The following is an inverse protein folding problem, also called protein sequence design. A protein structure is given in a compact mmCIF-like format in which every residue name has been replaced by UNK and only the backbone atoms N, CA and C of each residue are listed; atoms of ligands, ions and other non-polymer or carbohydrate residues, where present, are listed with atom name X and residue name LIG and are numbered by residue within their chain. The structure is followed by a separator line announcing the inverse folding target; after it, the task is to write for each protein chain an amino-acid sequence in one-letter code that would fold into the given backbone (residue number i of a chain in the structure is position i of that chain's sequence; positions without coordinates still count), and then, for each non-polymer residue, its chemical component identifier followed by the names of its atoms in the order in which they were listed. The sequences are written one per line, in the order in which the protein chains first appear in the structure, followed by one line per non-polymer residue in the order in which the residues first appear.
data_IF_407501256388
#
_entry.id   IF_407501256388
#
_cell.length_a   1.000
_cell.length_b   1.000
_cell.length_c   1.000
_cell.angle_alpha   90.00
_cell.angle_beta   90.00
_cell.angle_gamma   90.00
#
_symmetry.space_group_name_H-M   'P 1'
#
loop_
_entity.id
_entity.type
_entity.pdbx_description
1 polymer ?
#
# COMPACT_ATOMS: atom_id res chain seq x y z
N UNK A 1 8.74 11.07 -0.74
CA UNK A 1 8.91 10.15 0.16
C UNK A 1 8.50 10.53 1.75
N UNK A 2 9.03 11.56 2.11
CA UNK A 2 8.91 12.14 3.14
C UNK A 2 7.42 12.40 3.84
N UNK A 3 6.62 12.31 2.97
CA UNK A 3 5.22 12.64 3.03
C UNK A 3 4.35 11.09 3.53
N UNK A 4 4.90 10.05 2.47
CA UNK A 4 4.55 8.71 3.31
C UNK A 4 5.56 8.60 4.84
N UNK A 5 6.41 8.33 5.01
CA UNK A 5 6.95 8.38 6.31
C UNK A 5 6.34 9.19 6.96
N UNK A 6 6.08 10.07 6.63
CA UNK A 6 5.29 10.99 8.13
C UNK A 6 3.92 10.50 8.16
N UNK A 7 3.50 9.80 7.68
CA UNK A 7 2.03 8.91 7.50
C UNK A 7 2.20 7.83 8.16
N UNK A 8 3.22 7.19 8.25
CA UNK A 8 2.86 5.76 8.73
C UNK A 8 3.31 5.66 9.98
N UNK A 9 2.29 4.36 10.80
CA UNK A 9 2.24 5.05 12.28
C UNK A 9 3.80 3.83 13.08
N UNK A 10 4.42 3.31 12.52
CA UNK A 10 6.14 2.75 12.43
C UNK A 10 6.92 3.93 11.44
N UNK A 11 8.55 3.50 11.50
CA UNK A 11 8.88 3.87 10.83
C UNK A 11 9.24 3.03 9.27
N UNK A 12 9.44 3.57 8.04
CA UNK A 12 10.20 3.12 7.13
C UNK A 12 11.18 2.51 7.01
N UNK A 13 11.05 1.21 6.76
CA UNK A 13 12.25 -0.18 7.15
C UNK A 13 12.88 0.16 6.01
N UNK A 14 11.76 -0.15 4.24
CA UNK A 14 12.84 -0.52 3.12
C UNK A 14 11.36 0.13 2.46
N UNK A 15 11.80 -0.20 0.63
CA UNK A 15 11.26 0.45 -0.19
C UNK A 15 11.98 -0.75 -1.56
N UNK A 16 10.80 -1.27 -1.97
CA UNK A 16 11.05 -2.04 -3.01
C UNK A 16 10.31 -1.57 -4.00
N UNK A 17 11.45 -0.79 -5.19
CA UNK A 17 9.92 -0.09 -6.36
C UNK A 17 10.47 -1.33 -7.23
N UNK A 18 9.94 -1.04 -8.48
CA UNK A 18 10.05 -1.72 -9.95
C UNK A 18 11.28 -0.64 -10.00
N UNK A 19 11.87 -1.43 -11.78
CA UNK A 19 12.94 -1.01 -12.63
C UNK A 19 12.38 0.44 -13.09
N UNK A 20 11.48 1.04 -13.13
CA UNK A 20 11.33 2.56 -13.64
C UNK A 20 11.91 2.92 -13.55
N UNK A 21 12.32 4.11 -14.12
CA UNK A 21 13.61 4.81 -14.39
C UNK A 21 13.22 6.09 -13.42
N UNK A 22 12.48 6.61 -12.89
CA UNK A 22 11.94 7.14 -11.99
C UNK A 22 11.87 7.04 -10.70
N UNK A 23 12.29 5.62 -10.39
CA UNK A 23 12.60 5.19 -9.15
C UNK A 23 14.38 4.54 -9.00
N UNK A 24 15.28 4.75 -10.00
CA UNK A 24 16.52 4.62 -9.86
C UNK A 24 16.89 6.16 -10.46
N UNK A 25 17.46 6.70 -9.54
CA UNK A 25 17.80 8.01 -8.97
C UNK A 25 19.23 7.65 -7.67
N UNK A 26 19.46 8.90 -8.07
CA UNK A 26 20.53 8.98 -6.75
C UNK A 26 20.25 9.47 -5.47
N UNK A 27 18.84 10.77 -6.02
CA UNK A 27 18.31 11.64 -5.06
C UNK A 27 17.61 10.28 -4.43
N UNK A 28 16.81 9.26 -4.62
CA UNK A 28 15.96 8.74 -4.06
C UNK A 28 17.20 7.29 -2.83
N UNK A 29 18.06 6.58 -3.64
CA UNK A 29 19.02 5.93 -3.10
C UNK A 29 19.65 6.90 -1.89
N UNK A 30 20.37 8.14 -1.99
CA UNK A 30 20.91 8.54 -0.73
C UNK A 30 19.71 8.76 0.02
N UNK A 31 18.41 9.42 -0.33
CA UNK A 31 17.53 9.19 1.05
C UNK A 31 17.30 8.34 1.59
N UNK A 32 17.42 6.98 0.86
CA UNK A 32 17.37 6.01 1.71
C UNK A 32 18.51 5.65 2.51
N UNK A 33 20.15 5.78 2.00
CA UNK A 33 21.10 5.77 2.94
C UNK A 33 21.21 6.69 4.34
N UNK A 34 20.54 7.72 3.73
CA UNK A 34 20.66 8.57 4.97
C UNK A 34 19.67 8.12 6.28
N UNK A 35 18.36 8.10 5.50
CA UNK A 35 17.48 7.93 6.98
C UNK A 35 17.27 6.15 7.10
N UNK A 36 18.54 5.16 6.97
CA UNK A 36 18.57 4.04 7.19
C UNK A 36 17.41 3.26 7.03
N UNK A 37 17.16 3.36 5.17
CA UNK A 37 16.19 3.07 4.81
C UNK A 37 16.51 1.56 3.73
N UNK A 38 16.10 0.46 4.01
CA UNK A 38 16.74 -0.57 3.04
C UNK A 38 16.09 -0.41 1.57
N UNK A 39 17.05 -0.69 0.61
CA UNK A 39 16.79 -0.11 -0.68
C UNK A 39 17.00 -1.29 -1.81
N UNK A 40 15.83 -1.71 -1.90
CA UNK A 40 15.83 -3.25 -2.32
C UNK A 40 15.36 -2.94 -4.52
N UNK A 41 15.94 -3.31 -5.10
CA UNK A 41 15.08 -3.64 -6.61
C UNK A 41 14.81 -5.05 -7.18
N UNK A 42 13.85 -5.20 -8.38
CA UNK A 42 13.66 -6.64 -8.70
C UNK A 42 15.31 -6.66 -9.70
N UNK A 43 15.56 -7.58 -9.95
CA UNK A 43 16.31 -8.04 -10.70
C UNK A 43 16.40 -7.95 -12.01
N UNK A 44 17.20 -7.11 -12.99
CA UNK A 44 17.03 -7.31 -14.80
C UNK A 44 16.77 -8.85 -15.22
N UNK A 45 15.70 -8.56 -16.14
CA UNK A 45 15.33 -9.27 -16.56
C UNK A 45 14.32 -10.77 -15.99
N UNK A 46 14.31 -10.59 -14.96
CA UNK A 46 13.61 -11.19 -13.61
C UNK A 46 12.06 -10.94 -13.43
N UNK A 47 10.92 -11.10 -14.00
CA UNK A 47 9.85 -11.19 -13.81
C UNK A 47 9.14 -11.38 -13.13
N UNK A 48 9.11 -12.43 -12.03
CA UNK A 48 8.82 -12.94 -10.77
C UNK A 48 9.22 -11.99 -9.90
N UNK A 49 10.26 -10.97 -9.88
CA UNK A 49 10.68 -10.03 -8.97
C UNK A 49 9.14 -8.97 -8.82
N UNK A 50 8.94 -8.78 -9.89
CA UNK A 50 8.05 -7.37 -9.76
C UNK A 50 6.50 -7.65 -9.04
N UNK A 51 6.39 -9.26 -9.25
CA UNK A 51 4.87 -10.20 -8.81
C UNK A 51 4.40 -9.37 -7.52
N UNK A 52 4.87 -8.84 -6.85
CA UNK A 52 3.97 -7.83 -6.42
C UNK A 52 3.61 -6.54 -6.60
N UNK A 53 4.75 -6.12 -6.63
CA UNK A 53 4.68 -4.45 -7.24
C UNK A 53 3.36 -4.96 -8.25
N UNK A 54 3.50 -5.18 -9.48
CA UNK A 54 2.44 -5.36 -10.39
C UNK A 54 1.05 -5.94 -9.69
N UNK A 55 0.67 -6.79 -9.02
CA UNK A 55 -0.19 -7.06 -8.08
C UNK A 55 -0.87 -5.94 -7.29
N UNK A 56 0.27 -5.01 -6.54
CA UNK A 56 -0.42 -3.77 -6.03
C UNK A 56 -0.84 -2.44 -7.35
N UNK A 57 0.28 -2.38 -8.04
CA UNK A 57 -0.86 -1.06 -9.35
C UNK A 57 -2.29 -1.76 -9.82
N UNK A 58 -2.32 -3.61 -9.84
CA UNK A 58 -3.36 -4.10 -10.48
C UNK A 58 -4.51 -3.58 -9.04
N UNK A 59 -4.25 -3.66 -8.07
CA UNK A 59 -5.46 -3.61 -7.08
C UNK A 59 -5.75 -2.45 -7.00
N UNK A 60 -4.84 -1.64 -6.60
CA UNK A 60 -4.66 -0.25 -6.36
C UNK A 60 -4.87 1.10 -6.90
N UNK A 61 -4.36 0.75 -7.91
CA UNK A 61 -4.60 1.88 -9.02
C UNK A 61 -5.53 1.45 -10.28
N UNK A 62 -5.28 0.46 -10.88
CA UNK A 62 -5.62 -0.22 -12.16
C UNK A 62 -7.52 -0.63 -11.71
N UNK A 63 -7.88 -1.02 -11.01
CA UNK A 63 -9.31 -1.48 -10.44
C UNK A 63 -9.75 -0.21 -9.80
N UNK A 64 -8.88 0.50 -9.37
CA UNK A 64 -9.62 1.37 -8.87
C UNK A 64 -10.15 2.58 -9.83
N UNK A 65 -8.84 3.48 -10.93
CA UNK A 65 -8.50 4.35 -11.57
C UNK A 65 -8.99 3.85 -12.96
N UNK A 66 -8.87 2.46 -13.15
CA UNK A 66 -8.81 2.11 -14.65
C UNK A 66 -7.24 1.77 -15.05
N UNK A 67 -7.82 2.35 -16.57
CA UNK A 67 -6.95 2.38 -17.72
C UNK A 67 -6.65 3.89 -18.17
N UNK A 68 -7.15 4.95 -17.87
CA UNK A 68 -7.32 5.97 -18.02
C UNK A 68 -5.76 6.30 -17.77
N UNK A 69 -5.45 7.16 -19.29
CA UNK A 69 -4.21 8.38 -19.22
C UNK A 69 -4.56 9.21 -18.56
N UNK A 70 -3.87 9.76 -17.38
CA UNK A 70 -3.94 11.07 -16.45
C UNK A 70 -2.93 11.68 -16.61
N UNK A 71 -2.98 12.53 -17.62
CA UNK A 71 -1.61 13.54 -18.03
C UNK A 71 -2.05 14.90 -17.47
N UNK A 72 -3.10 15.12 -17.05
CA UNK A 72 -3.43 16.83 -16.50
C UNK A 72 -3.34 16.59 -14.98
N UNK A 73 -2.39 18.06 -14.76
CA UNK A 73 -2.47 18.66 -13.71
C UNK A 73 -3.08 18.31 -12.49
N UNK A 74 -4.04 18.83 -13.13
CA UNK A 74 -5.72 18.42 -12.08
C UNK A 74 -5.94 17.40 -11.18
N UNK A 75 -5.63 16.19 -12.77
CA UNK A 75 -5.96 15.13 -12.87
C UNK A 75 -5.72 14.52 -11.36
N UNK A 76 -3.59 14.68 -11.37
CA UNK A 76 -2.52 14.70 -10.49
C UNK A 76 -3.30 14.99 -8.78
N UNK A 77 -3.47 15.76 -8.68
CA UNK A 77 -4.41 16.72 -7.45
C UNK A 77 -5.00 16.14 -7.24
N UNK A 78 -6.17 15.71 -7.84
CA UNK A 78 -7.30 15.00 -7.61
C UNK A 78 -6.96 13.35 -7.21
N UNK A 79 -6.07 13.23 -7.65
CA UNK A 79 -5.54 11.25 -7.69
C UNK A 79 -5.04 11.21 -6.24
N UNK A 80 -4.56 12.38 -6.15
CA UNK A 80 -3.20 12.61 -4.74
C UNK A 80 -4.35 12.58 -3.39
N UNK A 81 -5.12 13.52 -3.75
CA UNK A 81 -6.01 13.95 -2.62
C UNK A 81 -7.27 12.42 -2.19
N UNK A 82 -7.59 12.15 -3.12
CA UNK A 82 -7.99 10.82 -2.93
C UNK A 82 -7.19 9.36 -2.52
N UNK A 83 -6.24 9.54 -2.63
CA UNK A 83 -4.77 8.24 -1.93
C UNK A 83 -4.76 8.81 -0.65
N UNK A 84 -4.83 10.14 -0.38
CA UNK A 84 -4.69 10.87 0.86
C UNK A 84 -5.12 10.83 1.90
N UNK A 85 -6.51 10.62 1.54
CA UNK A 85 -7.64 10.83 2.30
C UNK A 85 -9.04 9.52 2.61
N UNK A 86 -9.91 9.67 1.53
CA UNK A 86 -10.09 8.55 2.01
C UNK A 86 -10.33 7.18 1.68
N UNK A 87 -9.71 6.78 0.48
CA UNK A 87 -8.53 5.43 -0.34
C UNK A 87 -7.63 4.91 0.86
N UNK A 88 -7.15 5.82 1.61
CA UNK A 88 -6.00 5.71 2.74
C UNK A 88 -6.66 4.68 3.85
N UNK A 89 -7.75 5.42 4.60
CA UNK A 89 -8.73 5.39 5.52
C UNK A 89 -9.46 3.66 4.66
N UNK A 90 -10.04 4.08 3.82
CA UNK A 90 -10.65 2.66 3.60
C UNK A 90 -9.67 1.11 2.90
N UNK A 91 -8.52 1.30 2.76
CA UNK A 91 -8.04 -0.01 2.59
C UNK A 91 -7.05 0.20 3.81
N UNK A 92 -7.05 0.42 4.32
CA UNK A 92 -6.08 0.26 6.17
C UNK A 92 -6.94 -0.13 7.15
N UNK A 93 -8.26 0.52 6.87
CA UNK A 93 -9.23 -0.03 8.05
C UNK A 93 -10.22 -0.95 7.38
N UNK A 94 -10.64 -1.06 6.53
CA UNK A 94 -11.88 -1.85 6.19
C UNK A 94 -11.92 -2.70 4.95
N UNK A 95 -11.00 -2.94 4.50
CA UNK A 95 -10.51 -3.88 3.31
C UNK A 95 -9.37 -4.87 3.76
N UNK A 96 -10.22 -6.26 4.12
CA UNK A 96 -9.28 -7.72 4.79
C UNK A 96 -8.34 -7.35 3.85
N UNK A 97 -6.86 -8.43 4.09
CA UNK A 97 -6.04 -9.31 2.93
C UNK A 97 -5.95 -10.22 3.58
N UNK A 98 -5.49 -11.58 2.71
CA UNK A 98 -5.00 -13.02 3.23
C UNK A 98 -3.39 -12.68 2.80
N UNK A 99 -2.41 -13.31 3.92
CA UNK A 99 -1.20 -13.35 3.81
C UNK A 99 -0.73 -14.73 3.65
N UNK A 100 -0.12 -15.06 2.54
CA UNK A 100 0.57 -16.83 2.45
C UNK A 100 1.36 -16.98 3.70
N UNK A 101 0.82 -17.96 4.51
CA UNK A 101 1.48 -18.69 5.56
C UNK A 101 2.36 -19.48 4.73
N UNK A 102 1.95 -20.57 3.54
CA UNK A 102 2.94 -21.67 3.13
C UNK A 102 2.70 -22.04 1.69
N UNK A 103 3.62 -22.31 0.98
CA UNK A 103 3.32 -22.96 -0.18
C UNK A 103 4.25 -24.19 -0.63
N UNK A 104 3.60 -25.22 -0.81
CA UNK A 104 4.13 -26.40 -0.95
C UNK A 104 3.74 -26.46 -2.50
N UNK A 105 4.85 -27.71 -3.16
CA UNK A 105 4.20 -28.05 -4.35
C UNK A 105 4.06 -29.56 -4.11
N UNK A 106 2.69 -29.87 -4.76
CA UNK A 106 2.59 -31.37 -4.40
C UNK A 106 1.90 -31.99 -5.81
N UNK A 107 3.12 -32.81 -6.53
CA UNK A 107 3.39 -33.25 -8.02
C UNK A 107 3.18 -32.31 -8.51
N UNK A 108 2.65 -32.29 -9.75
CA UNK A 108 2.60 -31.13 -10.75
C UNK A 108 1.80 -29.79 -10.26
N UNK A 109 1.47 -29.51 -8.70
CA UNK A 109 0.31 -28.15 -8.19
C UNK A 109 1.15 -28.02 -7.32
N UNK A 110 0.84 -25.95 -7.74
CA UNK A 110 1.33 -26.10 -6.06
C UNK A 110 -0.06 -25.23 -5.17
N UNK A 111 0.39 -25.75 -4.20
CA UNK A 111 -0.90 -25.47 -3.14
C UNK A 111 -0.18 -24.47 -2.45
N UNK A 112 -1.04 -23.77 -1.51
CA UNK A 112 -0.77 -22.43 -1.18
C UNK A 112 -1.65 -22.09 0.59
N UNK A 113 -0.94 -21.97 0.99
CA UNK A 113 -2.33 -21.44 2.26
C UNK A 113 -1.66 -20.42 2.83
N UNK A 114 -3.33 -19.74 2.75
CA UNK A 114 -3.24 -17.98 4.02
C UNK A 114 -4.00 -18.10 4.60
N UNK A 115 -3.33 -17.12 5.23
CA UNK A 115 -3.96 -16.79 6.72
C UNK A 115 -5.47 -16.31 6.87
N UNK A 116 -6.24 -16.31 8.15
CA UNK A 116 -7.01 -15.79 8.27
C UNK A 116 -7.45 -14.12 7.15
N UNK A 117 -8.45 -13.28 6.28
CA UNK A 117 -8.65 -12.47 6.25
C UNK A 117 -8.60 -10.94 7.15
N UNK A 118 -7.73 -10.46 7.17
CA UNK A 118 -7.15 -9.43 8.38
C UNK A 118 -7.05 -8.17 7.30
N UNK A 119 -7.61 -6.76 8.13
CA UNK A 119 -7.44 -5.60 7.65
C UNK A 119 -5.66 -5.52 7.97
N UNK A 120 -4.69 -4.23 7.46
CA UNK A 120 -3.92 -3.84 8.08
C UNK A 120 -3.87 -3.07 9.31
N UNK A 121 -4.91 -2.39 9.75
CA UNK A 121 -5.78 -2.17 11.39
C UNK A 121 -5.39 -3.24 12.51
N UNK A 122 -6.01 -4.27 12.03
CA UNK A 122 -6.33 -5.25 12.98
C UNK A 122 -5.04 -6.19 12.67
N UNK A 123 -3.99 -6.01 11.98
CA UNK A 123 -3.01 -7.09 12.17
C UNK A 123 -1.61 -6.08 13.13
N UNK A 124 -2.13 -4.88 12.95
CA UNK A 124 -1.09 -3.77 13.80
C UNK A 124 -1.66 -4.18 15.39
N UNK A 125 -2.68 -3.90 15.69
CA UNK A 125 -4.12 -4.20 16.79
C UNK A 125 -3.11 -5.89 17.71
N UNK A 126 -2.93 -6.81 16.59
CA UNK A 126 -2.48 -7.87 17.30
C UNK A 126 -0.98 -7.99 17.34
N UNK A 127 -0.14 -7.55 16.42
CA UNK A 127 0.93 -6.73 16.81
C UNK A 127 1.89 -6.66 18.01
N UNK A 128 2.60 -7.86 18.63
CA UNK A 128 2.94 -7.25 20.43
C UNK A 128 4.04 -6.43 20.27
N UNK A 129 4.73 -5.89 19.22
CA UNK A 129 6.08 -5.01 19.17
C UNK A 129 5.69 -3.88 18.67
N UNK A 130 4.32 -3.41 18.36
CA UNK A 130 3.50 -2.49 18.09
C UNK A 130 3.23 -1.63 19.26
N UNK A 131 3.81 -0.45 19.55
CA UNK A 131 3.69 0.53 20.85
C UNK A 131 1.99 0.38 21.35
N UNK A 132 1.44 0.68 22.48
CA UNK A 132 0.29 0.42 22.83
C UNK A 132 -0.26 1.91 22.60
N UNK A 133 0.37 3.23 22.50
CA UNK A 133 0.55 4.50 22.33
C UNK A 133 -0.18 4.85 21.13
N UNK A 134 0.68 4.17 20.13
CA UNK A 134 -0.16 4.14 18.48
C UNK A 134 -1.05 3.47 18.08
N UNK A 135 -1.64 1.89 19.19
CA UNK A 135 -2.59 1.38 18.59
C UNK A 135 -3.61 2.26 19.71
N UNK A 136 -3.74 2.83 20.40
CA UNK A 136 -4.80 4.05 20.71
C UNK A 136 -5.29 4.98 19.44
N UNK A 137 -4.13 5.60 19.26
CA UNK A 137 -4.06 6.59 18.27
C UNK A 137 -4.97 5.98 17.20
N UNK A 138 -4.55 4.96 16.63
CA UNK A 138 -5.68 4.38 15.30
C UNK A 138 -6.67 4.14 15.91
N UNK A 139 -6.95 3.14 17.34
CA UNK A 139 -8.63 3.08 17.77
C UNK A 139 -9.23 4.63 17.54
N UNK A 140 -8.67 5.24 18.18
CA UNK A 140 -9.74 6.81 17.76
C UNK A 140 -10.08 6.96 16.34
N UNK A 141 -9.15 6.81 15.62
CA UNK A 141 -9.71 7.19 14.33
C UNK A 141 -10.19 6.32 13.93
N UNK A 142 -10.04 5.36 14.17
CA UNK A 142 -11.36 4.05 13.62
C UNK A 142 -12.50 4.46 14.25
N UNK A 143 -12.84 4.54 15.35
CA UNK A 143 -14.03 4.74 15.64
C UNK A 143 -14.70 5.99 14.86
N UNK A 144 -14.45 6.98 14.40
CA UNK A 144 -14.51 8.26 13.83
C UNK A 144 -15.04 8.16 12.51
N UNK A 145 -14.58 6.97 12.02
CA UNK A 145 -14.68 6.64 10.07
C UNK A 145 -16.04 5.51 10.43
N UNK A 146 -16.46 5.68 9.23
CA UNK A 146 -18.05 5.11 8.70
C UNK A 146 -17.48 4.83 7.38
N UNK A 147 -16.95 3.66 6.61
CA UNK A 147 -17.16 3.02 5.74
C UNK A 147 -17.83 3.19 4.17
N UNK A 148 -19.46 2.90 5.10
CA UNK A 148 -20.15 3.54 3.61
C UNK A 148 -20.08 5.00 3.51
N UNK A 149 -20.06 6.05 4.15
CA UNK A 149 -19.99 7.26 3.90
C UNK A 149 -18.07 7.60 3.34
N UNK A 150 -17.49 7.03 3.77
CA UNK A 150 -16.05 7.05 2.87
C UNK A 150 -15.85 6.20 1.48
N UNK A 151 -16.73 5.15 1.55
CA UNK A 151 -17.08 4.64 -0.28
C UNK A 151 -17.92 5.35 -0.96
N UNK A 152 -18.98 6.22 -0.66
CA UNK A 152 -19.67 7.04 -1.28
C UNK A 152 -18.85 8.35 -1.56
N UNK A 153 -18.00 8.90 -0.74
CA UNK A 153 -16.78 10.03 -1.02
C UNK A 153 -16.10 9.14 -2.21
N UNK A 154 -15.56 8.31 -1.95
CA UNK A 154 -14.54 7.56 -3.23
C UNK A 154 -15.18 7.61 -4.21
N UNK A 155 -16.80 6.97 -4.75
CA UNK A 155 -16.71 7.04 -6.01
C UNK A 155 -17.50 8.61 -6.04
N UNK A 156 -17.33 9.51 -5.80
CA UNK A 156 -18.00 11.06 -5.85
C UNK A 156 -16.37 10.77 -6.22
N UNK A 157 -15.46 11.43 -5.83
CA UNK A 157 -13.94 11.94 -6.22
C UNK A 157 -13.59 11.21 -7.60
N UNK A 158 -13.70 9.87 -8.13
CA UNK A 158 -13.23 8.82 -8.84
C UNK A 158 -14.37 9.17 -10.27
N UNK A 159 -15.61 9.73 -10.43
CA UNK A 159 -16.35 10.54 -11.34
C UNK A 159 -15.76 12.15 -11.53
N UNK A 160 -14.79 12.67 -11.07
CA UNK A 160 -14.62 14.06 -11.40
C UNK A 160 -13.27 13.43 -11.81
N UNK A 161 -12.71 12.52 -11.72
CA UNK A 161 -11.36 12.12 -12.03
C UNK A 161 -11.02 11.82 -13.45
#
# INVERSE_FOLDING_TARGET
MDNIAKRLPFPLKGIDPDNGSEFINWQLYNHCLTNNIEFTRGRPYQKNDNAHIEQKNYTHVRKLVGYKRLGKEHQLKKMNDLYWSEWDFYKNFFIPNKKLIEKKRVEAKIVKKYDLPRTPYQRLMEHTDFPEIEKEKLRAIYVKLNPAEIKRNIDKKLSHI
#
